data_IF_833376103490
#
_entry.id   IF_833376103490
#
_cell.length_a   1.000
_cell.length_b   1.000
_cell.length_c   1.000
_cell.angle_alpha   90.00
_cell.angle_beta   90.00
_cell.angle_gamma   90.00
#
_symmetry.space_group_name_H-M   'P 1'
#
loop_
_entity.id
_entity.type
_entity.pdbx_description
1 polymer ?
#
# COMPACT_ATOMS: atom_id res chain seq x y z
N UNK A 1 -40.03 21.39 64.04
CA UNK A 1 -38.91 20.78 63.75
C UNK A 1 -38.27 19.54 62.44
N UNK A 2 -37.81 20.29 61.42
CA UNK A 2 -37.23 19.94 60.05
C UNK A 2 -35.42 19.35 60.44
N UNK A 3 -35.62 17.98 60.23
CA UNK A 3 -34.02 17.71 59.90
C UNK A 3 -33.55 17.90 59.03
N UNK A 4 -32.24 18.08 58.54
CA UNK A 4 -31.41 19.07 57.28
C UNK A 4 -31.35 17.51 56.76
N UNK A 5 -31.48 17.32 55.34
CA UNK A 5 -31.15 16.30 54.39
C UNK A 5 -30.17 16.51 53.60
N UNK A 6 -28.65 15.75 54.09
CA UNK A 6 -27.30 15.69 53.94
C UNK A 6 -26.99 15.37 52.21
N UNK A 7 -26.52 16.21 51.44
CA UNK A 7 -26.51 16.62 50.07
C UNK A 7 -24.61 16.04 49.95
N UNK A 8 -24.19 14.33 49.92
CA UNK A 8 -23.31 13.84 49.59
C UNK A 8 -23.26 13.25 48.62
N UNK A 9 -23.78 13.14 47.43
CA UNK A 9 -23.84 11.49 46.63
C UNK A 9 -24.08 12.25 45.28
N UNK A 10 -23.32 13.25 45.05
CA UNK A 10 -22.84 13.61 43.43
C UNK A 10 -21.91 13.69 42.82
N UNK A 11 -20.79 13.53 43.50
CA UNK A 11 -19.23 13.72 42.60
C UNK A 11 -18.99 12.50 42.37
N UNK A 12 -18.92 11.25 41.99
CA UNK A 12 -18.60 9.92 42.03
C UNK A 12 -18.59 9.76 40.21
N UNK A 13 -19.29 10.23 39.39
CA UNK A 13 -20.04 9.73 38.29
C UNK A 13 -19.27 10.24 36.71
N UNK A 14 -18.24 11.45 37.29
CA UNK A 14 -17.56 12.39 36.15
C UNK A 14 -16.23 12.18 35.79
N UNK A 15 -15.84 11.04 36.48
CA UNK A 15 -14.01 10.67 35.89
C UNK A 15 -13.80 9.21 35.12
N UNK A 16 -15.20 8.62 34.55
CA UNK A 16 -14.81 7.36 33.89
C UNK A 16 -15.27 7.58 32.66
N UNK A 17 -14.98 8.85 31.86
CA UNK A 17 -15.15 9.32 30.53
C UNK A 17 -13.80 9.64 29.89
N UNK A 18 -12.72 9.39 30.19
CA UNK A 18 -11.66 9.72 29.82
C UNK A 18 -10.22 8.63 29.26
N UNK A 19 -11.09 7.36 29.63
CA UNK A 19 -9.93 6.18 29.07
C UNK A 19 -10.31 5.77 27.19
N UNK A 20 -10.72 6.73 26.60
CA UNK A 20 -10.70 5.80 25.39
C UNK A 20 -9.41 5.90 24.63
N UNK A 21 -9.07 4.63 24.72
CA UNK A 21 -7.42 4.12 23.76
C UNK A 21 -7.36 5.33 22.88
N UNK A 22 -6.19 5.55 22.70
CA UNK A 22 -5.90 6.32 21.35
C UNK A 22 -5.59 5.64 20.43
N UNK A 23 -6.24 5.21 19.28
CA UNK A 23 -6.56 4.41 17.56
C UNK A 23 -4.91 5.26 17.82
N UNK A 24 -3.41 4.52 17.73
CA UNK A 24 -2.36 5.04 17.06
C UNK A 24 -2.75 3.88 15.80
N UNK A 25 -2.26 4.95 15.04
CA UNK A 25 -1.94 4.09 13.53
C UNK A 25 -0.54 3.59 13.46
N UNK A 26 -0.99 2.12 13.34
CA UNK A 26 0.43 1.13 13.25
C UNK A 26 1.16 1.48 11.70
N UNK A 27 2.22 2.04 12.19
CA UNK A 27 3.11 2.04 11.40
C UNK A 27 4.33 1.33 10.60
N UNK A 28 4.56 0.89 10.13
CA UNK A 28 6.05 0.23 9.47
C UNK A 28 7.01 0.84 9.87
N UNK A 29 8.16 0.36 10.12
CA UNK A 29 9.64 0.86 10.22
C UNK A 29 9.63 0.81 8.60
N UNK A 30 10.80 1.70 8.02
CA UNK A 30 11.26 1.33 7.04
C UNK A 30 12.84 1.18 6.95
N UNK A 31 13.01 0.21 6.94
CA UNK A 31 14.48 -0.66 7.05
C UNK A 31 15.60 -0.57 5.89
N UNK A 32 16.47 -0.58 5.65
CA UNK A 32 17.28 -0.85 4.34
C UNK A 32 17.10 -0.49 2.96
N UNK A 33 16.97 0.73 3.06
CA UNK A 33 16.61 1.47 1.69
C UNK A 33 17.67 1.36 0.86
N UNK A 34 17.65 1.22 -0.03
CA UNK A 34 18.71 1.43 -1.60
C UNK A 34 17.93 2.08 -2.49
N UNK A 35 18.44 2.83 -3.83
CA UNK A 35 17.76 3.14 -4.39
C UNK A 35 18.40 3.29 -5.43
N UNK A 36 17.82 2.78 -6.96
CA UNK A 36 18.21 1.83 -7.99
C UNK A 36 17.59 3.28 -9.31
N UNK A 37 18.33 4.02 -9.47
CA UNK A 37 17.63 5.22 -10.62
C UNK A 37 16.31 5.77 -9.53
N UNK A 38 15.05 5.21 -11.07
CA UNK A 38 13.45 5.69 -10.52
C UNK A 38 12.82 4.94 -9.04
N UNK A 39 13.74 3.73 -8.91
CA UNK A 39 13.42 2.33 -8.01
C UNK A 39 13.88 2.83 -6.43
N UNK A 40 12.89 2.46 -6.10
CA UNK A 40 13.99 1.86 -4.02
C UNK A 40 13.39 0.77 -3.93
N UNK A 41 14.40 -0.18 -3.02
CA UNK A 41 14.60 -1.39 -2.41
C UNK A 41 14.45 -0.87 -0.88
N UNK A 42 13.60 -1.53 -0.20
CA UNK A 42 13.56 -1.33 1.02
C UNK A 42 12.75 -2.81 1.96
N UNK A 43 13.07 -2.85 3.43
CA UNK A 43 12.41 -3.82 4.00
C UNK A 43 11.55 -2.54 5.03
N UNK A 44 10.23 -3.00 5.20
CA UNK A 44 9.01 -2.75 6.01
C UNK A 44 8.92 -3.69 7.33
N UNK A 45 9.50 -2.95 8.81
CA UNK A 45 8.56 -4.00 9.78
C UNK A 45 8.41 -3.63 11.30
N UNK A 46 7.43 -4.43 11.21
CA UNK A 46 6.75 -3.72 12.41
C UNK A 46 6.86 -5.33 13.58
N UNK A 47 7.10 -5.26 14.44
CA UNK A 47 7.85 -5.95 15.47
C UNK A 47 8.56 -7.33 14.85
N UNK A 48 7.66 -8.03 14.84
CA UNK A 48 8.64 -9.28 14.07
C UNK A 48 8.12 -9.59 12.83
N UNK A 49 7.19 -8.58 12.21
CA UNK A 49 6.66 -8.90 11.03
C UNK A 49 7.67 -8.08 10.08
N UNK A 50 7.91 -8.89 8.77
CA UNK A 50 9.06 -8.30 7.51
C UNK A 50 8.50 -8.39 6.18
N UNK A 51 8.37 -7.36 4.94
CA UNK A 51 8.18 -7.39 4.12
C UNK A 51 8.55 -6.08 3.37
N UNK A 52 8.91 -7.06 2.10
CA UNK A 52 10.19 -6.69 1.22
C UNK A 52 9.49 -6.03 0.37
N UNK A 53 10.02 -4.90 -0.59
CA UNK A 53 9.50 -3.88 -1.24
C UNK A 53 10.10 -3.52 -2.49
N UNK A 54 9.98 -3.49 -3.74
CA UNK A 54 10.72 -2.61 -5.02
C UNK A 54 9.40 -1.73 -4.93
N UNK A 55 9.81 -0.20 -5.21
CA UNK A 55 8.69 0.93 -5.28
C UNK A 55 9.60 1.65 -6.21
N UNK A 56 8.59 2.25 -6.69
CA UNK A 56 8.87 3.69 -8.03
C UNK A 56 8.15 4.67 -7.60
N UNK A 57 9.10 6.20 -7.04
CA UNK A 57 8.62 6.81 -6.28
C UNK A 57 8.74 8.21 -6.64
N UNK A 58 8.91 8.59 -7.91
CA UNK A 58 9.39 10.02 -8.66
C UNK A 58 8.56 9.87 -9.80
N UNK A 59 7.82 8.87 -10.51
CA UNK A 59 6.81 9.14 -11.81
C UNK A 59 5.71 10.35 -11.42
N UNK A 60 5.40 9.99 -9.86
CA UNK A 60 4.47 11.30 -9.34
C UNK A 60 4.67 11.98 -7.59
N UNK A 61 4.03 12.81 -7.33
CA UNK A 61 4.43 13.23 -6.16
C UNK A 61 3.33 12.77 -4.98
N UNK A 62 2.35 11.96 -5.68
CA UNK A 62 0.99 11.59 -4.65
C UNK A 62 0.62 10.16 -4.85
N UNK A 63 1.37 9.70 -5.71
CA UNK A 63 1.32 8.21 -5.99
C UNK A 63 2.98 7.33 -5.92
N UNK A 64 2.62 6.31 -5.43
CA UNK A 64 4.11 5.19 -5.17
C UNK A 64 3.33 4.23 -5.99
N UNK A 65 3.67 3.14 -7.07
CA UNK A 65 3.82 1.87 -7.31
C UNK A 65 4.69 1.23 -6.91
N UNK A 66 4.20 0.07 -6.20
CA UNK A 66 5.17 -1.17 -5.71
C UNK A 66 5.14 -2.68 -5.92
N UNK A 67 5.99 -3.05 -5.99
CA UNK A 67 6.17 -5.18 -5.96
C UNK A 67 6.36 -5.09 -4.67
N UNK A 68 5.58 -5.82 -3.72
CA UNK A 68 5.39 -5.87 -2.31
C UNK A 68 5.91 -8.05 -2.53
N UNK A 69 7.12 -7.95 -2.00
CA UNK A 69 7.61 -9.18 -1.59
C UNK A 69 7.09 -10.18 -0.05
N UNK A 70 6.13 -11.24 0.03
CA UNK A 70 6.51 -11.49 1.33
C UNK A 70 6.80 -13.01 1.56
N UNK A 71 7.33 -12.97 2.77
CA UNK A 71 7.73 -13.97 3.46
C UNK A 71 7.14 -15.35 3.40
N UNK A 72 7.73 -16.40 2.58
CA UNK A 72 7.31 -17.51 2.73
C UNK A 72 6.42 -17.35 1.01
N UNK A 73 6.49 -16.27 0.67
CA UNK A 73 6.00 -16.45 -1.27
C UNK A 73 6.54 -15.27 -2.35
N UNK A 74 7.92 -15.30 -1.93
CA UNK A 74 8.75 -14.38 -2.34
C UNK A 74 8.83 -14.08 -3.83
N UNK A 75 8.97 -15.17 -4.32
CA UNK A 75 8.95 -15.53 -5.52
C UNK A 75 7.28 -15.26 -6.49
N UNK A 76 6.13 -14.87 -6.14
CA UNK A 76 5.19 -14.62 -6.55
C UNK A 76 4.65 -12.81 -5.87
N UNK A 77 5.67 -12.00 -5.91
CA UNK A 77 5.43 -10.56 -5.73
C UNK A 77 4.13 -10.07 -6.33
N UNK A 78 3.61 -9.11 -5.48
CA UNK A 78 2.17 -9.12 -5.80
C UNK A 78 2.39 -7.21 -5.74
N UNK A 79 1.61 -6.65 -6.98
CA UNK A 79 1.28 -5.21 -6.95
C UNK A 79 0.76 -4.26 -6.59
N UNK A 80 0.95 -3.20 -6.31
CA UNK A 80 0.03 -2.21 -5.22
C UNK A 80 0.35 -0.67 -5.97
N UNK A 81 -0.59 0.22 -6.31
CA UNK A 81 -0.70 1.43 -5.97
C UNK A 81 -0.95 2.01 -5.05
N UNK A 82 -0.63 2.74 -4.18
CA UNK A 82 -0.54 3.92 -3.29
C UNK A 82 -1.20 5.28 -4.02
N UNK A 83 -1.68 5.87 -3.21
CA UNK A 83 -2.66 7.07 -3.93
C UNK A 83 -2.68 8.27 -2.71
N UNK A 84 -1.69 9.13 -2.20
CA UNK A 84 -2.20 10.05 -1.25
C UNK A 84 -3.52 11.21 -1.81
N UNK A 85 -4.60 11.14 -0.68
CA UNK A 85 -5.81 11.92 -0.71
C UNK A 85 -5.69 13.31 0.07
N UNK A 86 -4.26 13.09 0.92
CA UNK A 86 -4.31 14.46 2.13
C UNK A 86 -5.27 14.14 3.20
N UNK A 87 -6.42 13.52 3.35
CA UNK A 87 -7.50 13.46 4.33
C UNK A 87 -7.44 11.88 4.83
N UNK A 88 -7.40 11.94 6.27
CA UNK A 88 -7.53 10.32 7.21
C UNK A 88 -8.99 9.85 6.62
N UNK A 89 -9.01 8.26 6.17
CA UNK A 89 -9.79 7.48 5.98
C UNK A 89 -10.67 7.61 6.96
N UNK A 90 -11.79 7.03 7.26
CA UNK A 90 -12.62 6.64 8.10
C UNK A 90 -12.83 5.15 8.72
N UNK A 91 -12.61 4.07 7.65
CA UNK A 91 -13.10 2.76 7.45
C UNK A 91 -11.89 2.14 6.77
N UNK A 92 -11.30 1.14 6.87
CA UNK A 92 -10.76 -0.55 6.33
C UNK A 92 -11.65 -0.78 5.51
N UNK A 93 -11.57 -0.73 4.29
CA UNK A 93 -12.81 -1.34 3.34
C UNK A 93 -12.13 -1.67 2.01
N UNK A 94 -13.05 -2.38 0.67
CA UNK A 94 -12.95 -2.52 -0.81
C UNK A 94 -13.74 -1.34 -0.49
N UNK A 95 -13.73 -0.23 -1.54
CA UNK A 95 -14.22 0.92 -2.16
C UNK A 95 -14.66 0.45 -3.26
N UNK A 96 -13.74 0.20 -4.12
CA UNK A 96 -14.49 0.10 -5.71
C UNK A 96 -13.32 -1.56 -6.42
N UNK A 97 -14.30 -2.35 -7.02
CA UNK A 97 -13.61 -2.28 -7.80
C UNK A 97 -13.27 -2.18 -9.72
N UNK A 98 -12.59 -2.27 -10.34
CA UNK A 98 -12.64 -1.75 -11.91
C UNK A 98 -11.59 -2.48 -12.64
N UNK A 99 -12.17 -2.32 -13.87
CA UNK A 99 -11.32 -3.20 -15.17
C UNK A 99 -10.40 -2.21 -15.25
N UNK A 100 -8.81 -3.15 -15.34
CA UNK A 100 -7.57 -2.07 -15.34
C UNK A 100 -6.77 -2.70 -16.45
N UNK A 101 -5.74 -2.52 -17.58
CA UNK A 101 -4.60 -2.92 -18.21
C UNK A 101 -3.73 -2.56 -17.71
N UNK A 102 -2.62 -2.74 -17.56
CA UNK A 102 -0.99 -2.48 -17.54
C UNK A 102 -0.49 -3.62 -18.84
N UNK A 103 0.43 -2.81 -19.13
CA UNK A 103 1.19 -2.70 -20.36
C UNK A 103 2.75 -2.40 -20.18
N UNK A 104 4.08 -3.17 -20.47
CA UNK A 104 5.14 -2.82 -20.41
C UNK A 104 5.60 -2.44 -21.98
N UNK A 105 5.76 -1.13 -22.28
CA UNK A 105 6.41 -0.37 -23.52
C UNK A 105 5.74 -1.06 -24.87
N UNK A 106 5.54 -1.78 -25.57
CA UNK A 106 4.76 -2.53 -26.66
C UNK A 106 4.72 -3.73 -26.50
N UNK A 107 5.17 -4.29 -25.21
CA UNK A 107 4.68 -5.53 -24.89
C UNK A 107 2.86 -6.29 -24.86
N UNK A 108 2.69 -7.21 -24.11
CA UNK A 108 1.24 -7.36 -24.25
C UNK A 108 0.13 -6.69 -23.13
N UNK A 109 -0.74 -6.54 -23.54
CA UNK A 109 -1.81 -6.05 -22.78
C UNK A 109 -2.12 -7.18 -21.31
N UNK A 110 -1.48 -6.86 -20.44
CA UNK A 110 -2.36 -7.66 -18.95
C UNK A 110 -3.37 -6.72 -18.39
N UNK A 111 -4.51 -7.73 -18.85
CA UNK A 111 -5.82 -6.96 -18.07
C UNK A 111 -6.35 -7.90 -17.10
N UNK A 112 -6.95 -7.29 -16.10
CA UNK A 112 -7.33 -7.91 -14.97
C UNK A 112 -8.62 -6.89 -14.00
N UNK A 113 -8.14 -6.84 -12.77
CA UNK A 113 -9.06 -6.62 -12.22
C UNK A 113 -8.63 -5.41 -11.30
N UNK A 114 -8.76 -3.82 -10.73
CA UNK A 114 -8.30 -3.29 -9.69
C UNK A 114 -9.32 -3.28 -8.57
N UNK A 115 -8.96 -3.12 -7.44
CA UNK A 115 -9.43 -3.40 -6.17
C UNK A 115 -8.63 -1.97 -5.37
N UNK A 116 -9.81 -1.26 -4.90
CA UNK A 116 -9.79 0.20 -4.40
C UNK A 116 -10.14 0.09 -3.02
N UNK A 117 -8.78 -0.05 -2.37
CA UNK A 117 -8.46 -0.07 -0.68
C UNK A 117 -8.93 0.83 -0.03
N UNK A 118 -9.37 1.13 1.18
CA UNK A 118 -9.01 2.00 2.09
C UNK A 118 -8.59 1.78 3.63
N UNK A 119 -7.87 1.95 4.10
CA UNK A 119 -7.53 1.94 5.66
C UNK A 119 -7.02 3.18 6.99
N UNK A 120 -8.78 2.06 7.56
CA UNK A 120 -8.72 3.87 8.60
C UNK A 120 -7.15 3.79 9.38
N UNK A 121 -7.64 5.56 8.93
CA UNK A 121 -6.75 6.13 10.19
C UNK A 121 -5.08 6.77 8.83
N UNK A 122 -5.18 6.30 7.77
CA UNK A 122 -4.59 6.52 6.42
C UNK A 122 -4.88 7.69 5.60
N UNK A 123 -3.62 8.06 4.96
CA UNK A 123 -3.84 9.58 4.15
C UNK A 123 -4.41 9.46 2.69
N UNK A 124 -4.33 7.84 2.83
CA UNK A 124 -4.41 7.56 1.20
C UNK A 124 -5.35 6.11 0.83
N UNK A 125 -5.53 5.99 -0.40
CA UNK A 125 -5.71 4.65 -0.48
C UNK A 125 -4.38 3.36 -1.38
N UNK A 126 -5.32 2.38 -1.14
CA UNK A 126 -4.51 1.31 -2.36
C UNK A 126 -5.09 0.90 -3.10
N UNK A 127 -4.55 0.57 -3.99
CA UNK A 127 -5.25 -0.21 -5.72
C UNK A 127 -4.13 -1.56 -5.71
N UNK A 128 -4.90 -2.52 -5.33
CA UNK A 128 -4.48 -3.80 -5.59
C UNK A 128 -4.97 -4.46 -6.89
N UNK A 129 -3.79 -4.84 -7.55
CA UNK A 129 -4.05 -5.48 -9.13
C UNK A 129 -4.22 -6.93 -9.03
N UNK A 130 -5.39 -7.65 -9.20
CA UNK A 130 -5.78 -9.66 -9.88
C UNK A 130 -5.34 -9.24 -11.26
N UNK A 131 -4.15 -9.79 -11.71
CA UNK A 131 -3.61 -10.50 -13.35
C UNK A 131 -3.27 -11.28 -13.52
N UNK A 132 -4.11 -12.07 -14.54
CA UNK A 132 -3.93 -13.64 -14.84
C UNK A 132 -2.32 -13.90 -15.21
N UNK A 133 -1.97 -12.82 -15.69
CA UNK A 133 -0.57 -13.24 -16.30
C UNK A 133 0.92 -12.70 -15.28
N UNK A 134 -0.07 -12.58 -14.40
CA UNK A 134 1.42 -11.62 -13.17
C UNK A 134 2.83 -11.63 -13.71
N UNK A 135 2.86 -13.29 -13.42
CA UNK A 135 4.82 -12.97 -13.31
C UNK A 135 4.74 -12.61 -14.74
N UNK A 136 4.23 -13.11 -15.63
CA UNK A 136 4.56 -12.36 -17.29
C UNK A 136 5.18 -11.08 -17.11
N UNK A 137 4.02 -9.94 -16.56
CA UNK A 137 4.14 -8.95 -17.21
C UNK A 137 5.21 -8.35 -15.36
N UNK A 138 5.56 -9.02 -14.59
CA UNK A 138 6.77 -8.85 -13.79
C UNK A 138 8.01 -8.78 -14.41
N UNK A 139 8.34 -9.80 -15.62
CA UNK A 139 9.47 -10.40 -16.04
C UNK A 139 9.41 -9.01 -17.38
N UNK A 140 8.45 -8.46 -17.75
CA UNK A 140 8.57 -7.62 -18.66
C UNK A 140 8.90 -6.56 -18.07
N UNK A 141 8.85 -5.97 -16.93
CA UNK A 141 8.70 -5.01 -16.36
C UNK A 141 10.39 -4.77 -15.96
N UNK A 142 11.03 -5.98 -15.81
CA UNK A 142 12.37 -6.50 -15.55
C UNK A 142 13.22 -5.80 -16.73
N UNK A 143 12.72 -5.64 -17.86
CA UNK A 143 13.48 -5.25 -19.11
C UNK A 143 12.90 -4.10 -19.43
N UNK A 144 11.89 -3.83 -19.12
CA UNK A 144 11.51 -2.44 -20.23
C UNK A 144 11.63 -1.03 -19.31
N UNK A 145 11.34 -0.10 -20.06
CA UNK A 145 11.14 0.74 -19.36
C UNK A 145 10.59 1.38 -19.10
N UNK A 146 9.42 1.19 -19.50
CA UNK A 146 7.70 1.82 -19.01
C UNK A 146 7.02 1.33 -18.83
N UNK A 147 6.19 1.54 -17.58
CA UNK A 147 5.40 0.93 -17.47
C UNK A 147 3.66 1.58 -17.60
N UNK A 148 2.67 1.21 -18.39
CA UNK A 148 1.42 1.99 -18.63
C UNK A 148 0.29 1.49 -17.94
N UNK A 149 -0.30 2.20 -17.16
CA UNK A 149 -1.84 1.41 -16.67
C UNK A 149 -2.66 2.08 -17.19
N UNK A 150 -3.90 1.45 -17.13
CA UNK A 150 -5.37 2.08 -17.51
C UNK A 150 -6.24 1.93 -16.42
N UNK A 151 -6.95 2.47 -15.87
CA UNK A 151 -7.94 1.73 -14.62
C UNK A 151 -9.31 2.61 -15.02
N UNK A 152 -10.29 1.93 -15.18
CA UNK A 152 -11.70 2.35 -15.54
C UNK A 152 -12.64 3.08 -14.54
N UNK A 153 -12.93 4.23 -14.12
CA UNK A 153 -13.14 4.72 -12.82
C UNK A 153 -14.80 4.37 -13.02
N UNK A 154 -15.29 4.95 -14.18
CA UNK A 154 -16.46 5.01 -14.77
C UNK A 154 -16.38 4.69 -16.08
N UNK A 155 -17.97 4.85 -16.82
CA UNK A 155 -18.44 3.93 -18.07
C UNK A 155 -17.34 4.51 -19.04
N UNK A 156 -17.07 5.91 -18.92
CA UNK A 156 -16.42 6.81 -20.06
C UNK A 156 -15.00 7.41 -19.16
N UNK A 157 -14.99 7.39 -18.24
CA UNK A 157 -13.72 7.75 -17.32
C UNK A 157 -12.36 6.63 -16.98
N UNK A 158 -11.35 6.89 -18.19
CA UNK A 158 -10.47 6.50 -18.06
C UNK A 158 -9.19 7.40 -17.06
N UNK A 159 -8.40 6.50 -16.20
CA UNK A 159 -7.43 7.01 -15.36
C UNK A 159 -5.93 6.13 -16.29
N UNK A 160 -5.19 6.81 -16.74
CA UNK A 160 -3.79 6.63 -16.89
C UNK A 160 -2.70 7.50 -16.33
N UNK A 161 -1.99 5.86 -15.67
CA UNK A 161 -0.64 6.42 -15.23
C UNK A 161 0.79 5.56 -15.98
N UNK A 162 1.54 6.31 -15.95
CA UNK A 162 3.13 6.52 -17.08
C UNK A 162 4.44 5.99 -15.61
N UNK A 163 4.47 4.82 -15.42
CA UNK A 163 5.88 4.83 -14.80
C UNK A 163 7.35 4.38 -14.94
N UNK A 164 8.42 5.16 -14.87
CA UNK A 164 9.52 4.55 -15.43
C UNK A 164 9.91 3.10 -14.66
N UNK A 165 10.65 2.57 -15.70
CA UNK A 165 11.11 1.54 -15.16
C UNK A 165 12.80 0.86 -14.89
N UNK A 166 13.40 2.90 -14.94
CA UNK A 166 14.55 2.44 -14.78
C UNK A 166 15.35 2.29 -12.87
N UNK A 167 15.95 1.44 -12.72
CA UNK A 167 16.19 0.36 -11.66
C UNK A 167 15.77 -0.15 -11.50
N UNK A 168 14.33 -0.84 -11.76
CA UNK A 168 13.02 -1.46 -11.84
C UNK A 168 13.85 -3.49 -11.06
N UNK A 169 14.56 -3.76 -12.10
CA UNK A 169 15.06 -4.74 -11.95
C UNK A 169 15.93 -4.80 -11.15
N UNK A 170 17.27 -4.47 -10.54
CA UNK A 170 17.80 -4.32 -9.59
C UNK A 170 16.82 -4.28 -7.87
N UNK A 171 16.10 -3.10 -8.24
CA UNK A 171 15.53 -2.52 -6.66
C UNK A 171 14.14 -4.18 -6.45
N UNK A 172 13.89 -5.03 -7.41
CA UNK A 172 13.25 -6.30 -7.35
C UNK A 172 13.96 -7.28 -6.83
N UNK A 173 15.14 -7.65 -7.36
CA UNK A 173 16.27 -8.70 -7.38
C UNK A 173 16.01 -8.23 -5.62
N UNK A 174 16.78 -7.15 -5.32
CA UNK A 174 17.02 -6.86 -4.36
C UNK A 174 16.40 -6.71 -3.04
N UNK A 175 14.77 -6.59 -2.93
CA UNK A 175 13.48 -6.64 -2.43
C UNK A 175 13.32 -8.87 -2.82
N UNK A 176 13.53 -9.34 -3.28
CA UNK A 176 13.45 -10.52 -3.14
C UNK A 176 14.42 -11.32 -2.88
N UNK A 177 15.76 -10.86 -2.66
CA UNK A 177 17.22 -11.90 -2.18
C UNK A 177 16.83 -11.92 -0.57
N UNK A 178 16.51 -10.31 -0.47
CA UNK A 178 16.02 -9.84 1.14
C UNK A 178 15.00 -10.73 1.70
N UNK A 179 13.85 -10.95 1.01
CA UNK A 179 12.80 -11.63 1.46
C UNK A 179 12.99 -12.76 1.66
N UNK A 180 13.74 -13.82 0.64
CA UNK A 180 14.55 -15.25 0.81
C UNK A 180 15.28 -15.74 1.87
N UNK A 181 16.27 -14.31 2.81
CA UNK A 181 17.31 -14.54 3.51
C UNK A 181 16.24 -14.37 4.87
N UNK A 182 15.41 -13.29 4.51
CA UNK A 182 14.75 -13.09 6.01
C UNK A 182 13.20 -14.16 7.16
N UNK A 183 13.18 -15.55 6.05
CA UNK A 183 12.52 -16.48 6.34
C UNK A 183 13.74 -17.53 6.87
N UNK A 184 14.92 -17.22 7.34
CA UNK A 184 15.77 -18.13 8.03
C UNK A 184 15.58 -17.67 9.56
#
# INVERSE_FOLDING_TARGET
MPKPFTAASAALLLNALLLLPAAHATTFNTDDAATHGHWQSLTLSLGEERHYRALEAHSYSDSLLSLNFTPGDCERPWLELRVELGERQPQSRVVNRVPADLRVDHETIHSGEAAFITQRGDGGFYVQFALDERPLLVEEMRRGETLRLRMMRGEDDPWFMVFSLEGAAEAMDRARQRCRSGTD
#
